data_IF_184199654024
#
_entry.id   IF_184199654024
#
_cell.length_a   1.000
_cell.length_b   1.000
_cell.length_c   1.000
_cell.angle_alpha   90.00
_cell.angle_beta   90.00
_cell.angle_gamma   90.00
#
_symmetry.space_group_name_H-M   'P 1'
#
loop_
_entity.id
_entity.type
_entity.pdbx_description
1 polymer ?
#
# COMPACT_ATOMS: atom_id res chain seq x y z
N UNK A 1 21.94 8.83 8.78
CA UNK A 1 21.48 9.22 7.05
C UNK A 1 20.00 9.86 6.87
N UNK A 2 19.29 8.90 7.09
CA UNK A 2 17.83 9.23 6.78
C UNK A 2 17.69 10.79 6.63
N UNK A 3 17.96 11.04 8.24
CA UNK A 3 17.88 12.69 8.92
C UNK A 3 18.69 13.61 8.06
N UNK A 4 19.73 13.31 8.12
CA UNK A 4 20.67 14.29 6.69
C UNK A 4 19.51 14.27 5.70
N UNK A 5 19.47 13.10 4.98
CA UNK A 5 18.52 13.66 3.53
C UNK A 5 17.12 14.11 3.38
N UNK A 6 16.33 13.91 4.59
CA UNK A 6 15.47 14.67 4.85
C UNK A 6 15.61 16.30 5.26
N UNK A 7 17.04 16.51 6.00
CA UNK A 7 17.08 18.08 5.63
C UNK A 7 17.50 18.55 4.78
N UNK A 8 18.24 18.04 3.84
CA UNK A 8 18.78 18.19 2.45
C UNK A 8 17.00 18.64 1.59
N UNK A 9 16.85 17.47 1.83
CA UNK A 9 15.54 18.11 0.90
C UNK A 9 13.90 18.99 1.48
N UNK A 10 14.72 19.81 2.70
CA UNK A 10 13.50 20.27 3.23
C UNK A 10 12.21 19.88 4.06
N UNK A 11 12.44 18.65 4.22
CA UNK A 11 11.21 18.16 4.74
C UNK A 11 11.46 18.22 6.23
N UNK A 12 10.42 19.26 6.76
CA UNK A 12 10.89 19.50 8.39
C UNK A 12 9.73 17.94 8.70
N UNK A 13 9.15 17.31 8.47
CA UNK A 13 8.56 16.30 9.37
C UNK A 13 9.67 15.32 9.67
N UNK A 14 9.39 14.43 10.85
CA UNK A 14 10.08 13.60 11.14
C UNK A 14 10.15 12.48 10.02
N UNK A 15 10.86 11.98 9.51
CA UNK A 15 10.99 10.82 8.43
C UNK A 15 12.04 9.79 9.48
N UNK A 16 11.13 8.82 9.28
CA UNK A 16 11.87 7.29 9.89
C UNK A 16 11.80 6.37 8.67
N UNK A 17 12.15 5.16 9.10
CA UNK A 17 12.86 3.90 7.79
C UNK A 17 11.34 3.32 7.75
N UNK A 18 10.31 3.28 9.38
CA UNK A 18 8.48 3.27 9.33
C UNK A 18 7.79 3.91 8.74
N UNK A 19 8.68 5.03 8.19
CA UNK A 19 7.52 6.53 8.00
C UNK A 19 7.71 6.07 6.45
N UNK A 20 8.77 5.87 5.85
CA UNK A 20 9.38 5.63 4.03
C UNK A 20 8.65 4.28 4.13
N UNK A 21 8.51 3.33 4.65
CA UNK A 21 8.19 2.34 4.25
C UNK A 21 6.45 1.74 4.35
N UNK A 22 5.91 3.00 5.43
CA UNK A 22 4.57 3.05 5.03
C UNK A 22 4.53 4.01 3.84
N UNK A 23 4.76 4.67 3.31
CA UNK A 23 4.23 5.83 1.89
C UNK A 23 4.53 4.98 1.16
N UNK A 24 5.59 4.04 1.18
CA UNK A 24 5.60 2.98 -0.28
C UNK A 24 4.64 2.16 -0.27
N UNK A 25 4.17 1.40 1.13
CA UNK A 25 3.04 0.83 0.86
C UNK A 25 1.64 1.30 0.47
N UNK A 26 1.74 2.51 0.99
CA UNK A 26 0.46 3.60 0.45
C UNK A 26 0.32 3.84 -0.96
N UNK A 27 1.52 4.20 -1.17
CA UNK A 27 1.63 4.82 -2.50
C UNK A 27 1.32 4.10 -3.86
N UNK A 28 1.93 2.80 -3.50
CA UNK A 28 1.80 1.39 -4.16
C UNK A 28 0.18 0.66 -4.43
N UNK A 29 -0.38 0.86 -2.90
CA UNK A 29 -2.09 0.59 -3.08
C UNK A 29 -2.87 1.38 -3.82
N UNK A 30 -2.20 2.62 -3.78
CA UNK A 30 -3.07 3.59 -4.66
C UNK A 30 -2.67 3.71 -6.18
N UNK A 31 -1.62 3.04 -6.82
CA UNK A 31 -1.75 2.75 -7.80
C UNK A 31 -2.20 1.51 -8.52
N UNK A 32 -2.81 0.88 -7.54
CA UNK A 32 -3.59 -0.70 -7.72
C UNK A 32 -2.79 -1.48 -7.70
N UNK A 33 -1.16 -1.68 -7.09
CA UNK A 33 -0.78 -2.80 -7.27
C UNK A 33 -1.14 -3.60 -6.60
N UNK A 34 -0.79 -5.10 -6.35
CA UNK A 34 -1.41 -6.01 -5.85
C UNK A 34 -0.73 -5.85 -4.09
N UNK A 35 -1.17 -5.69 -3.32
CA UNK A 35 -0.63 -6.39 -2.11
C UNK A 35 0.02 -7.31 -2.23
N UNK A 36 -0.29 -8.53 -2.24
CA UNK A 36 0.77 -9.70 -2.13
C UNK A 36 2.09 -9.23 -2.56
N UNK A 37 1.99 -8.18 -4.29
CA UNK A 37 2.80 -7.95 -4.67
C UNK A 37 4.11 -6.54 -3.87
N UNK A 38 3.18 -5.76 -3.10
CA UNK A 38 3.53 -4.95 -2.13
C UNK A 38 4.47 -5.50 -1.00
N UNK A 39 3.91 -6.98 -0.42
CA UNK A 39 4.53 -7.76 0.62
C UNK A 39 5.64 -8.30 0.02
N UNK A 40 5.61 -8.92 -0.63
CA UNK A 40 6.92 -9.82 -1.36
C UNK A 40 8.16 -8.51 -1.44
N UNK A 41 7.72 -7.29 -2.13
CA UNK A 41 8.83 -6.10 -2.07
C UNK A 41 9.27 -5.84 -0.83
N UNK A 42 8.53 -5.78 -0.01
CA UNK A 42 8.83 -4.85 1.83
C UNK A 42 9.62 -6.09 2.50
N UNK A 43 9.98 -7.27 1.80
CA UNK A 43 10.48 -8.14 2.42
C UNK A 43 9.74 -8.85 3.83
N UNK A 44 8.44 -8.96 4.39
CA UNK A 44 7.75 -9.85 5.21
C UNK A 44 7.94 -11.06 4.95
N UNK A 45 8.74 -12.07 5.69
CA UNK A 45 8.78 -13.39 5.48
C UNK A 45 7.97 -13.99 6.23
N UNK A 46 6.95 -13.52 6.99
CA UNK A 46 5.59 -14.08 7.70
C UNK A 46 4.36 -13.20 7.85
N UNK A 47 3.52 -14.17 7.49
CA UNK A 47 2.16 -14.25 7.09
C UNK A 47 0.76 -13.73 7.71
N UNK A 48 1.55 -13.10 8.96
CA UNK A 48 0.61 -12.36 9.91
C UNK A 48 -0.48 -11.39 10.16
N UNK A 49 -0.37 -10.84 8.94
CA UNK A 49 -0.96 -9.36 9.06
C UNK A 49 -2.53 -9.60 8.02
N UNK A 50 -2.54 -10.66 7.77
CA UNK A 50 -3.84 -11.08 6.44
C UNK A 50 -5.47 -10.41 6.60
N UNK A 51 -5.55 -10.24 8.03
CA UNK A 51 -6.39 -9.90 8.61
C UNK A 51 -6.89 -8.44 8.40
N UNK A 52 -6.00 -7.66 8.75
CA UNK A 52 -6.65 -5.92 8.40
C UNK A 52 -6.68 -5.78 6.67
N UNK A 53 -6.08 -6.84 5.81
CA UNK A 53 -5.81 -6.31 4.49
C UNK A 53 -6.89 -7.00 3.69
N UNK A 54 -7.96 -7.58 4.50
CA UNK A 54 -9.12 -9.03 3.39
C UNK A 54 -9.98 -7.07 3.66
N UNK A 55 -10.23 -6.47 3.96
CA UNK A 55 -11.40 -5.29 4.07
C UNK A 55 -10.92 -4.65 2.82
N UNK A 56 -9.39 -4.05 2.81
CA UNK A 56 -9.20 -3.15 1.82
C UNK A 56 -9.51 -4.52 0.22
N UNK A 57 -9.18 -5.72 0.56
CA UNK A 57 -9.53 -6.58 -0.92
C UNK A 57 -10.78 -6.62 -1.01
N UNK A 58 -11.74 -6.26 0.20
CA UNK A 58 -13.10 -6.52 -0.49
C UNK A 58 -13.87 -5.26 -1.05
N UNK A 59 -13.31 -3.91 -0.45
CA UNK A 59 -13.93 -3.01 -1.49
C UNK A 59 -13.16 -2.78 -3.17
N UNK A 60 -11.75 -3.49 -2.86
CA UNK A 60 -11.39 -3.71 -4.51
C UNK A 60 -11.63 -4.75 -5.14
N UNK A 61 -12.63 -5.72 -4.42
CA UNK A 61 -12.99 -6.81 -5.15
C UNK A 61 -14.38 -6.35 -5.76
N UNK A 62 -15.05 -5.80 -5.12
CA UNK A 62 -16.18 -5.21 -5.43
C UNK A 62 -16.06 -4.10 -6.71
N UNK A 63 -15.21 -2.79 -6.61
CA UNK A 63 -14.61 -2.20 -7.83
C UNK A 63 -14.22 -2.77 -9.26
N UNK A 64 -13.24 -4.21 -8.84
CA UNK A 64 -13.10 -4.78 -10.02
C UNK A 64 -14.65 -5.60 -10.63
N UNK A 65 -15.25 -6.26 -9.53
CA UNK A 65 -16.60 -7.12 -9.72
C UNK A 65 -17.50 -6.11 -10.54
N UNK A 66 -17.42 -4.64 -10.51
CA UNK A 66 -18.54 -3.50 -10.61
C UNK A 66 -17.97 -3.01 -12.26
N UNK A 67 -16.95 -3.34 -12.53
CA UNK A 67 -15.80 -2.81 -13.59
C UNK A 67 -16.01 -3.79 -14.44
N UNK A 68 -15.95 -5.30 -13.97
CA UNK A 68 -15.64 -6.22 -15.32
C UNK A 68 -17.32 -6.80 -15.63
N UNK A 69 -18.06 -6.55 -14.71
CA UNK A 69 -19.04 -7.48 -14.72
C UNK A 69 -20.08 -6.56 -15.52
N UNK A 70 -20.90 -7.62 -16.84
CA UNK A 70 -21.69 -6.56 -17.69
C UNK A 70 -23.07 -6.27 -17.59
N UNK A 71 -23.40 -6.58 -16.18
CA UNK A 71 -24.68 -5.82 -15.78
C UNK A 71 -24.71 -5.57 -14.50
N UNK A 72 -23.38 -4.21 -14.11
CA UNK A 72 -23.20 -4.01 -12.69
C UNK A 72 -23.86 -2.20 -13.00
N UNK A 73 -24.36 -1.84 -13.90
CA UNK A 73 -24.57 -0.44 -14.01
C UNK A 73 -25.85 -0.54 -14.30
N UNK A 74 -26.72 -1.33 -14.07
CA UNK A 74 -28.55 -1.51 -14.09
C UNK A 74 -29.30 -1.38 -12.56
#
# INVERSE_FOLDING_TARGET
MIKKYSKEAGIEKKVTPHVLRHSFATHMLEGDADIVVIKELLGHSNLSTTQIYTHVTDERRKKVYDKAHPLSNE
#
